data_IF_922602124798
#
_entry.id   IF_922602124798
#
_cell.length_a   1.000
_cell.length_b   1.000
_cell.length_c   1.000
_cell.angle_alpha   90.00
_cell.angle_beta   90.00
_cell.angle_gamma   90.00
#
_symmetry.space_group_name_H-M   'P 1'
#
loop_
_entity.id
_entity.type
_entity.pdbx_description
1 polymer ?
#
# COMPACT_ATOMS: atom_id res chain seq x y z
N UNK A 1 0.65 -3.65 2.82
CA UNK A 1 -0.28 -2.17 3.65
C UNK A 1 -1.67 -2.22 3.29
N UNK A 2 -2.10 -1.48 4.46
CA UNK A 2 -3.94 -1.45 4.38
C UNK A 2 -4.09 -0.13 3.30
N UNK A 3 -4.68 -0.15 2.50
CA UNK A 3 -4.98 0.69 1.34
C UNK A 3 -6.54 1.49 1.88
N UNK A 4 -6.65 2.91 1.90
CA UNK A 4 -7.52 3.48 2.13
C UNK A 4 -8.80 3.53 1.18
N UNK A 5 -9.95 3.90 1.33
CA UNK A 5 -11.52 3.77 0.11
C UNK A 5 -11.46 5.45 -0.43
N UNK A 6 -9.96 5.70 -1.00
CA UNK A 6 -10.22 6.89 -1.87
C UNK A 6 -9.14 6.22 -3.07
N UNK A 7 -9.00 7.36 -4.02
CA UNK A 7 -8.24 7.45 -5.29
C UNK A 7 -7.42 8.98 -5.73
N UNK A 8 -6.76 8.93 -6.44
CA UNK A 8 -6.26 10.24 -7.12
C UNK A 8 -7.32 10.99 -7.74
N UNK A 9 -7.23 12.32 -7.09
CA UNK A 9 -8.53 13.02 -7.95
C UNK A 9 -8.10 12.69 -9.61
N UNK A 10 -9.70 12.90 -10.14
CA UNK A 10 -9.76 12.85 -11.56
C UNK A 10 -8.72 13.61 -12.30
N UNK A 11 -8.20 13.12 -13.54
CA UNK A 11 -7.20 13.51 -14.30
C UNK A 11 -6.25 14.01 -13.73
N UNK A 12 -5.72 13.71 -12.53
CA UNK A 12 -4.53 14.02 -11.78
C UNK A 12 -3.82 12.13 -11.61
N UNK A 13 -2.40 12.60 -11.12
CA UNK A 13 -1.62 11.13 -11.24
C UNK A 13 -1.08 11.15 -9.24
N UNK A 14 -0.38 10.10 -8.84
CA UNK A 14 -0.11 10.38 -7.74
C UNK A 14 1.32 9.82 -8.11
N UNK A 15 2.69 9.23 -7.13
CA UNK A 15 3.64 8.77 -7.02
C UNK A 15 3.87 8.56 -6.01
N UNK A 16 3.98 7.40 -5.32
CA UNK A 16 4.25 6.89 -4.17
C UNK A 16 5.75 5.93 -4.27
N UNK A 17 6.56 6.43 -3.63
CA UNK A 17 7.99 5.61 -3.22
C UNK A 17 8.40 5.37 -2.03
N UNK A 18 9.37 4.27 -1.43
CA UNK A 18 9.76 4.29 -0.59
C UNK A 18 10.80 3.07 -0.70
N UNK A 19 11.44 2.97 0.64
CA UNK A 19 12.83 2.34 0.59
C UNK A 19 12.44 1.33 2.20
N UNK A 20 12.19 0.01 2.00
CA UNK A 20 11.87 -0.96 3.32
C UNK A 20 13.44 -1.32 3.56
N UNK A 21 13.60 -1.13 4.78
CA UNK A 21 15.04 -2.00 5.00
C UNK A 21 14.67 -2.91 6.24
N UNK A 22 14.89 -4.14 6.35
CA UNK A 22 15.30 -5.12 7.00
C UNK A 22 17.24 -5.16 7.88
N UNK A 23 17.13 -6.64 8.54
CA UNK A 23 18.40 -6.94 8.80
C UNK A 23 19.04 -7.88 7.18
N UNK A 24 18.48 -7.69 6.32
CA UNK A 24 19.12 -8.91 5.61
C UNK A 24 18.89 -8.09 3.94
N UNK A 25 17.97 -7.28 4.05
CA UNK A 25 17.80 -6.64 2.52
C UNK A 25 17.26 -5.07 2.40
N UNK A 26 17.67 -4.57 1.62
CA UNK A 26 16.73 -3.17 1.68
C UNK A 26 15.62 -3.38 -0.21
N UNK A 27 14.63 -2.78 0.70
CA UNK A 27 13.76 -3.23 -0.75
C UNK A 27 12.84 -1.34 -1.34
N UNK A 28 13.19 -1.68 -2.68
CA UNK A 28 12.67 0.01 -3.17
C UNK A 28 11.57 -0.06 -3.67
N UNK A 29 10.55 0.88 -3.86
CA UNK A 29 9.32 0.49 -4.23
C UNK A 29 9.17 2.15 -5.11
N UNK A 30 8.26 1.92 -6.01
CA UNK A 30 8.11 3.30 -6.75
C UNK A 30 6.53 2.96 -7.93
N UNK A 31 5.39 3.11 -6.86
CA UNK A 31 4.46 2.57 -7.66
C UNK A 31 3.39 4.31 -7.93
N UNK A 32 3.63 4.80 -9.40
CA UNK A 32 3.16 5.82 -10.15
C UNK A 32 1.46 5.22 -10.30
N UNK A 33 0.73 6.04 -9.82
CA UNK A 33 -0.50 6.08 -10.04
C UNK A 33 -1.67 7.18 -10.99
N UNK A 34 -2.56 6.98 -12.03
CA UNK A 34 -3.09 8.02 -12.46
C UNK A 34 -4.90 7.44 -12.60
N UNK A 35 -5.75 8.80 -12.35
CA UNK A 35 -7.09 9.03 -12.58
C UNK A 35 -7.39 9.05 -13.88
N UNK A 36 -7.69 8.41 -14.63
CA UNK A 36 -7.93 8.93 -16.46
C UNK A 36 -8.99 9.33 -16.44
N UNK A 37 -10.38 8.40 -15.76
CA UNK A 37 -12.06 8.83 -15.89
C UNK A 37 -12.58 9.30 -15.05
N UNK A 38 -12.11 9.62 -13.63
CA UNK A 38 -12.71 10.24 -12.58
C UNK A 38 -12.91 8.91 -11.31
N UNK A 39 -13.09 7.89 -11.64
CA UNK A 39 -13.33 6.70 -10.94
C UNK A 39 -12.39 5.54 -11.26
N UNK A 40 -11.24 5.48 -11.94
CA UNK A 40 -10.63 4.27 -12.20
C UNK A 40 -9.40 4.86 -11.88
N UNK A 41 -8.81 4.41 -10.98
CA UNK A 41 -7.17 4.87 -10.87
C UNK A 41 -6.23 3.62 -11.88
N UNK A 42 -5.36 3.87 -12.25
CA UNK A 42 -4.50 2.37 -12.61
C UNK A 42 -2.69 2.86 -11.79
N UNK A 43 -2.39 1.63 -11.48
CA UNK A 43 -0.93 2.02 -10.68
C UNK A 43 -0.15 0.92 -11.33
N UNK A 44 0.79 1.60 -12.33
CA UNK A 44 1.87 0.36 -12.94
C UNK A 44 3.58 0.80 -12.24
N UNK A 45 4.09 -0.37 -11.65
CA UNK A 45 5.36 0.05 -10.37
C UNK A 45 5.94 -1.34 -10.58
N UNK A 46 7.10 -1.36 -9.26
CA UNK A 46 7.23 -2.30 -9.28
C UNK A 46 8.26 -2.04 -7.87
N UNK A 47 9.32 -3.00 -7.44
CA UNK A 47 10.35 -3.26 -6.55
C UNK A 47 11.16 -3.70 -6.96
N UNK A 48 12.69 -3.15 -6.34
CA UNK A 48 14.21 -3.52 -6.84
C UNK A 48 14.83 -3.86 -4.64
N UNK A 49 15.17 -4.96 -5.16
CA UNK A 49 15.34 -5.67 -3.86
C UNK A 49 17.03 -5.70 -3.60
N UNK A 50 17.94 -5.08 -2.74
CA UNK A 50 19.13 -5.63 -2.80
C UNK A 50 19.46 -6.24 -1.67
N UNK A 51 20.29 -7.49 -1.66
CA UNK A 51 20.85 -8.42 -1.02
C UNK A 51 22.10 -8.69 -1.11
N UNK A 52 23.13 -9.07 -0.32
CA UNK A 52 23.99 -9.60 -0.05
C UNK A 52 24.92 -9.11 -1.44
N UNK A 53 25.07 -7.86 -1.47
CA UNK A 53 25.42 -7.06 -2.97
C UNK A 53 25.16 -7.02 -4.29
N UNK A 54 23.83 -7.85 -4.98
CA UNK A 54 23.22 -7.43 -5.77
C UNK A 54 21.84 -7.16 -5.54
N UNK A 55 21.80 -6.22 -6.75
CA UNK A 55 20.62 -5.65 -7.07
C UNK A 55 19.23 -6.23 -7.63
N UNK A 56 18.10 -6.68 -7.39
CA UNK A 56 17.16 -7.53 -8.80
C UNK A 56 16.00 -6.88 -8.79
N UNK A 57 15.11 -6.57 -9.86
CA UNK A 57 14.26 -6.41 -9.78
C UNK A 57 13.10 -7.31 -9.27
N UNK A 58 12.26 -7.45 -8.63
CA UNK A 58 11.65 -8.21 -7.28
C UNK A 58 10.25 -8.58 -7.89
N UNK A 59 9.97 -7.13 -8.30
CA UNK A 59 8.42 -7.15 -8.32
C UNK A 59 8.08 -6.61 -9.57
N UNK A 60 7.15 -6.59 -9.95
CA UNK A 60 6.18 -5.71 -11.15
C UNK A 60 4.75 -5.97 -10.87
N UNK A 61 4.29 -4.40 -10.58
CA UNK A 61 2.87 -4.31 -10.35
C UNK A 61 1.92 -3.70 -11.31
N UNK A 62 0.85 -4.44 -11.35
CA UNK A 62 -0.47 -3.60 -12.46
C UNK A 62 -1.76 -4.10 -11.56
N UNK A 63 -1.79 -2.68 -11.12
CA UNK A 63 -3.55 -2.69 -10.40
C UNK A 63 -4.57 -1.39 -11.09
N UNK A 64 -5.18 -2.01 -10.85
CA UNK A 64 -6.72 -1.14 -11.07
C UNK A 64 -7.74 -0.85 -9.82
N UNK A 65 -8.45 0.34 -9.72
CA UNK A 65 -9.04 0.69 -8.37
C UNK A 65 -9.61 1.60 -8.14
N UNK A 66 -11.16 1.08 -8.22
CA UNK A 66 -12.33 1.99 -8.54
C UNK A 66 -13.10 2.19 -6.82
N UNK A 67 -14.03 3.01 -6.67
CA UNK A 67 -14.54 3.84 -5.53
C UNK A 67 -16.29 3.17 -5.54
N UNK A 68 -16.76 2.90 -4.75
CA UNK A 68 -18.12 2.30 -5.44
C UNK A 68 -19.10 4.17 -4.13
N UNK A 69 -18.48 3.77 -3.26
CA UNK A 69 -18.57 5.10 -2.21
C UNK A 69 -17.31 5.81 -1.66
N UNK A 70 -17.46 7.19 -1.95
CA UNK A 70 -16.65 7.85 -1.42
C UNK A 70 -16.47 8.37 0.13
N UNK A 71 -15.30 8.47 1.17
CA UNK A 71 -15.25 8.56 2.08
C UNK A 71 -15.83 9.71 2.48
N UNK A 72 -16.84 10.35 3.37
CA UNK A 72 -17.33 11.72 3.98
C UNK A 72 -16.88 11.96 5.18
N UNK A 73 -16.24 12.84 6.10
CA UNK A 73 -16.45 13.68 6.81
C UNK A 73 -17.41 12.69 7.97
N UNK A 74 -16.85 12.12 9.38
CA UNK A 74 -18.01 11.33 10.08
C UNK A 74 -19.11 10.08 9.25
N UNK A 75 -18.24 9.91 8.41
CA UNK A 75 -19.08 8.88 7.26
C UNK A 75 -17.63 7.51 6.85
N UNK A 76 -18.12 6.88 6.19
CA UNK A 76 -18.00 6.02 5.40
C UNK A 76 -17.41 5.99 3.76
N UNK A 77 -16.34 5.59 3.35
CA UNK A 77 -16.26 4.85 2.04
C UNK A 77 -16.08 3.13 1.88
N UNK A 78 -16.25 2.83 0.70
CA UNK A 78 -15.92 1.27 0.24
C UNK A 78 -15.02 1.93 -1.54
N UNK A 79 -14.19 0.89 -1.52
CA UNK A 79 -14.05 0.63 -3.10
C UNK A 79 -13.65 -0.99 -3.21
N UNK A 80 -13.41 -1.15 -4.28
CA UNK A 80 -12.48 -2.23 -5.27
C UNK A 80 -11.25 -2.07 -5.72
N UNK A 81 -10.35 -3.13 -5.21
CA UNK A 81 -9.21 -3.11 -6.07
C UNK A 81 -8.74 -4.26 -6.70
N UNK A 82 -7.92 -4.71 -8.15
CA UNK A 82 -7.67 -5.68 -8.20
C UNK A 82 -6.48 -5.95 -9.39
N UNK A 83 -5.11 -6.67 -8.72
CA UNK A 83 -4.13 -5.87 -9.91
C UNK A 83 -3.66 -7.88 -9.74
N UNK A 84 -2.15 -7.40 -10.68
CA UNK A 84 -1.50 -8.79 -10.72
C UNK A 84 -0.36 -8.26 -10.41
N UNK A 85 0.95 -9.34 -9.29
CA UNK A 85 2.12 -9.01 -9.59
C UNK A 85 3.24 -9.89 -9.97
N UNK A 86 3.85 -9.39 -11.05
CA UNK A 86 4.59 -10.08 -11.45
C UNK A 86 5.84 -10.45 -10.79
N UNK A 87 6.91 -11.74 -10.68
CA UNK A 87 8.23 -11.78 -9.95
C UNK A 87 9.32 -12.20 -11.42
N UNK A 88 10.03 -11.08 -11.95
CA UNK A 88 10.66 -11.29 -13.34
C UNK A 88 11.67 -12.60 -13.17
N UNK A 89 12.02 -13.23 -12.10
CA UNK A 89 13.45 -13.98 -11.50
C UNK A 89 13.03 -14.85 -11.03
N UNK A 90 11.68 -15.40 -10.86
CA UNK A 90 11.36 -16.33 -10.14
C UNK A 90 12.15 -17.86 -11.53
N UNK A 91 12.78 -18.85 -10.38
CA UNK A 91 13.55 -19.62 -11.27
C UNK A 91 12.95 -20.90 -11.92
N UNK A 92 11.23 -20.76 -12.08
CA UNK A 92 10.60 -21.63 -12.54
C UNK A 92 10.32 -21.40 -14.34
N UNK A 93 10.20 -22.43 -15.25
CA UNK A 93 9.91 -22.45 -16.38
C UNK A 93 8.01 -21.68 -16.23
N UNK A 94 7.70 -21.37 -15.29
CA UNK A 94 6.51 -20.62 -15.15
C UNK A 94 6.41 -19.30 -15.01
N UNK A 95 6.46 -18.42 -16.01
CA UNK A 95 6.30 -17.23 -15.48
C UNK A 95 4.97 -17.07 -14.17
N UNK A 96 5.96 -16.44 -12.72
CA UNK A 96 5.29 -16.35 -11.82
C UNK A 96 4.50 -15.11 -12.02
N UNK A 97 3.21 -15.22 -11.81
CA UNK A 97 1.98 -14.13 -11.80
C UNK A 97 1.15 -14.24 -10.88
N UNK A 98 1.07 -13.71 -9.70
CA UNK A 98 0.15 -13.58 -8.71
C UNK A 98 -0.81 -12.69 -8.83
N UNK A 99 -2.30 -13.23 -8.49
CA UNK A 99 -3.29 -12.17 -8.47
C UNK A 99 -4.02 -12.09 -7.12
N UNK A 100 -4.40 -10.69 -7.38
CA UNK A 100 -5.41 -10.29 -5.78
C UNK A 100 -6.38 -9.25 -6.73
N UNK A 101 -7.09 -9.28 -5.33
CA UNK A 101 -8.28 -8.34 -5.82
C UNK A 101 -8.64 -7.84 -4.20
N UNK A 102 -9.00 -6.94 -3.68
CA UNK A 102 -9.10 -6.71 -1.97
C UNK A 102 -10.71 -5.24 -2.02
N UNK A 103 -11.29 -5.34 -1.01
CA UNK A 103 -12.00 -4.24 -1.05
C UNK A 103 -11.69 -3.53 0.62
N UNK A 104 -11.35 -2.24 -0.21
CA UNK A 104 -10.46 -1.37 0.99
C UNK A 104 -12.05 -0.79 1.57
N UNK A 105 -12.48 -0.74 2.83
CA UNK A 105 -13.19 0.44 3.45
C UNK A 105 -12.52 1.38 4.30
N UNK A 106 -13.20 2.39 4.53
CA UNK A 106 -12.44 3.83 5.85
C UNK A 106 -13.40 4.25 6.48
N UNK A 107 -13.48 4.21 7.56
CA UNK A 107 -14.24 5.17 8.38
C UNK A 107 -13.74 6.23 9.08
N UNK A 108 -14.49 7.44 8.82
CA UNK A 108 -14.27 8.51 9.16
C UNK A 108 -14.82 9.00 10.73
N UNK A 109 -14.09 9.74 11.74
CA UNK A 109 -14.92 10.26 13.11
C UNK A 109 -13.90 11.33 13.69
N UNK A 110 -14.97 12.16 14.34
CA UNK A 110 -14.59 13.33 14.91
C UNK A 110 -13.55 14.59 14.00
N UNK A 111 -14.58 14.72 12.80
CA UNK A 111 -14.31 15.34 11.59
C UNK A 111 -12.93 15.80 11.25
N UNK A 112 -12.67 14.71 10.62
CA UNK A 112 -11.37 13.32 10.14
C UNK A 112 -10.41 13.23 10.69
N UNK A 113 -10.26 13.65 12.01
CA UNK A 113 -9.36 13.95 12.91
C UNK A 113 -8.71 12.30 12.90
N UNK A 114 -9.46 11.23 12.94
CA UNK A 114 -9.36 9.89 13.45
C UNK A 114 -10.15 8.75 11.99
N UNK A 115 -9.34 8.63 11.44
CA UNK A 115 -9.44 7.35 10.27
C UNK A 115 -9.27 5.98 10.49
N UNK A 116 -9.92 5.35 10.68
CA UNK A 116 -9.77 3.75 10.26
C UNK A 116 -10.20 3.08 8.88
N UNK A 117 -9.01 2.02 8.48
CA UNK A 117 -9.11 1.87 7.26
C UNK A 117 -9.02 0.00 7.59
N UNK A 118 -9.72 -0.53 6.71
CA UNK A 118 -9.72 -1.68 6.96
C UNK A 118 -9.77 -2.80 5.21
N UNK A 119 -9.37 -3.62 5.10
CA UNK A 119 -8.97 -4.59 3.86
C UNK A 119 -9.53 -6.07 4.14
N UNK A 120 -10.00 -6.23 3.36
CA UNK A 120 -10.53 -7.87 3.21
C UNK A 120 -10.29 -8.22 1.90
N UNK A 121 -9.26 -9.16 1.45
CA UNK A 121 -8.93 -9.57 0.37
C UNK A 121 -8.25 -10.75 -0.35
N UNK A 122 -8.39 -11.35 -1.19
CA UNK A 122 -8.04 -12.90 -2.04
C UNK A 122 -6.38 -12.57 -2.90
N UNK A 123 -5.40 -13.24 -2.75
CA UNK A 123 -4.48 -13.35 -3.48
C UNK A 123 -4.65 -14.99 -3.73
N UNK A 124 -3.62 -15.17 -5.25
CA UNK A 124 -3.30 -16.47 -5.73
C UNK A 124 -1.99 -16.24 -6.21
N UNK A 125 -0.98 -16.82 -5.26
CA UNK A 125 0.00 -17.53 -5.59
C UNK A 125 0.40 -18.21 -6.67
N UNK A 126 0.79 -17.79 -7.73
CA UNK A 126 1.25 -18.63 -8.93
C UNK A 126 2.55 -20.07 -8.76
N UNK A 127 3.22 -19.61 -8.02
CA UNK A 127 4.50 -20.52 -7.82
C UNK A 127 3.98 -21.68 -6.61
N UNK A 128 3.36 -21.49 -5.45
CA UNK A 128 2.85 -22.47 -5.01
C UNK A 128 1.06 -23.06 -4.96
N UNK A 129 0.59 -22.12 -6.70
CA UNK A 129 -0.51 -22.89 -6.57
C UNK A 129 -1.92 -22.54 -5.46
N UNK A 130 -1.40 -21.83 -4.49
CA UNK A 130 -2.24 -21.88 -3.25
C UNK A 130 -3.01 -19.88 -2.84
N UNK A 131 -4.18 -20.24 -2.82
CA UNK A 131 -5.24 -19.46 -2.40
C UNK A 131 -5.01 -18.69 -0.93
N UNK A 132 -4.93 -17.37 -0.34
CA UNK A 132 -4.84 -16.77 0.55
C UNK A 132 -5.85 -15.77 0.48
N UNK A 133 -6.74 -15.61 1.34
CA UNK A 133 -7.55 -14.96 2.37
C UNK A 133 -6.33 -14.11 3.00
N UNK A 134 -6.10 -12.75 2.63
CA UNK A 134 -5.36 -11.55 3.24
C UNK A 134 -6.70 -10.26 4.35
N UNK A 135 -5.79 -9.60 5.07
CA UNK A 135 -6.95 -8.80 5.63
C UNK A 135 -5.99 -8.02 6.49
N UNK A 136 -6.40 -6.23 6.44
CA UNK A 136 -5.60 -5.41 7.66
C UNK A 136 -6.34 -4.60 7.70
N UNK A 137 -6.00 -4.11 8.90
CA UNK A 137 -6.93 -2.84 9.61
C UNK A 137 -5.62 -1.69 10.42
N UNK A 138 -6.20 -0.70 9.91
CA UNK A 138 -5.11 0.33 9.88
C UNK A 138 -5.86 1.58 10.60
N UNK A 139 -5.66 2.21 11.52
CA UNK A 139 -5.91 3.58 12.14
C UNK A 139 -4.94 4.49 12.36
N UNK A 140 -5.44 5.60 11.36
CA UNK A 140 -4.46 7.11 11.63
C UNK A 140 -5.61 8.09 12.40
N UNK A 141 -4.63 9.25 13.10
CA UNK A 141 -5.01 10.31 14.08
C UNK A 141 -4.38 11.62 13.09
N UNK A 142 -5.07 12.60 12.94
CA UNK A 142 -4.00 14.09 12.57
C UNK A 142 -3.58 14.35 14.22
N UNK A 143 -2.54 15.14 14.23
CA UNK A 143 -1.98 14.97 15.86
C UNK A 143 -2.18 16.84 15.78
N UNK A 144 -1.33 17.33 14.50
CA UNK A 144 -1.33 18.05 14.31
C UNK A 144 -1.96 18.46 12.62
N UNK A 145 -2.34 19.59 11.64
CA UNK A 145 -2.24 19.74 10.50
C UNK A 145 -1.67 19.07 9.66
N UNK A 146 -0.10 19.30 9.72
CA UNK A 146 0.67 18.69 8.58
C UNK A 146 1.07 17.16 9.08
N UNK A 147 0.61 16.61 10.75
CA UNK A 147 1.36 15.40 11.27
C UNK A 147 0.14 14.60 11.01
N UNK A 148 -0.22 13.73 10.94
CA UNK A 148 -0.80 12.23 11.51
C UNK A 148 0.00 10.66 11.84
N UNK A 149 -0.10 10.59 12.70
CA UNK A 149 0.14 9.26 13.36
C UNK A 149 -0.88 8.05 12.52
N UNK A 150 -0.16 7.00 12.33
CA UNK A 150 -0.48 5.55 12.04
C UNK A 150 -0.36 4.51 13.17
N UNK A 151 -1.39 3.41 12.81
CA UNK A 151 -0.66 2.08 13.53
C UNK A 151 -1.05 1.08 12.60
N UNK A 152 -0.68 -0.13 12.01
CA UNK A 152 -1.22 -1.24 11.46
C UNK A 152 -1.15 -2.29 11.96
N UNK A 153 -1.81 -3.40 11.27
CA UNK A 153 -2.08 -4.73 11.89
C UNK A 153 -2.28 -5.33 10.51
N UNK A 154 -1.65 -6.17 10.08
CA UNK A 154 -2.08 -7.10 8.82
C UNK A 154 -2.01 -8.34 8.64
N UNK A 155 -2.17 -9.27 7.41
CA UNK A 155 -2.25 -10.44 7.44
C UNK A 155 -2.30 -11.25 6.79
N UNK A 156 -2.10 -12.63 6.52
CA UNK A 156 -3.06 -13.35 5.73
C UNK A 156 -3.48 -14.70 6.53
N UNK A 157 -4.65 -15.38 6.37
CA UNK A 157 -4.68 -16.42 6.58
C UNK A 157 -3.45 -17.65 6.77
N UNK A 158 -3.34 -18.64 8.49
CA UNK A 158 -2.02 -19.24 8.16
C UNK A 158 -0.59 -19.10 8.12
N UNK A 159 -0.74 -17.68 8.47
CA UNK A 159 0.86 -16.79 8.88
C UNK A 159 0.72 -16.01 10.37
N UNK A 160 1.85 -16.14 10.76
CA UNK A 160 1.83 -14.93 12.12
C UNK A 160 1.17 -13.03 11.41
N UNK A 161 0.61 -12.59 11.86
CA UNK A 161 -0.31 -11.18 11.49
C UNK A 161 1.55 -10.30 12.03
N UNK A 162 1.35 -8.96 11.20
CA UNK A 162 2.66 -8.28 11.00
C UNK A 162 1.94 -6.93 11.69
N UNK A 163 2.63 -6.24 12.34
CA UNK A 163 2.10 -4.58 12.40
C UNK A 163 3.13 -3.56 12.10
N UNK A 164 2.73 -2.37 12.05
CA UNK A 164 3.30 -1.51 11.71
C UNK A 164 3.10 -0.33 12.27
N UNK A 165 3.42 0.70 12.69
CA UNK A 165 3.10 2.00 13.11
C UNK A 165 4.67 3.00 12.67
N UNK A 166 3.66 4.15 12.83
CA UNK A 166 4.73 5.58 11.78
C UNK A 166 4.35 6.72 12.06
N UNK A 167 4.43 7.44 10.90
CA UNK A 167 3.57 9.24 10.94
C UNK A 167 3.65 9.62 9.17
N UNK A 168 2.58 9.85 8.84
CA UNK A 168 2.93 10.82 7.77
C UNK A 168 3.02 12.43 7.88
N UNK A 169 4.13 12.97 6.75
CA UNK A 169 3.86 14.84 7.27
C UNK A 169 3.62 15.72 5.83
N UNK A 170 3.02 16.11 6.26
CA UNK A 170 2.89 17.11 4.95
C UNK A 170 3.94 18.50 5.03
N UNK A 171 4.91 18.31 3.77
CA UNK A 171 5.98 19.18 3.90
C UNK A 171 5.28 19.80 2.74
N UNK A 172 4.57 20.10 1.70
CA UNK A 172 3.58 20.73 0.73
C UNK A 172 2.34 20.15 1.22
N UNK A 173 0.90 20.58 1.48
CA UNK A 173 -0.48 20.06 1.83
C UNK A 173 -0.75 19.85 0.42
N UNK A 174 -1.44 18.63 0.43
CA UNK A 174 -2.11 18.35 -0.89
C UNK A 174 -1.22 17.90 -2.20
N UNK A 175 0.57 18.05 -1.82
CA UNK A 175 1.57 18.02 -2.77
C UNK A 175 2.54 16.73 -2.67
N UNK A 176 3.04 17.25 -1.62
CA UNK A 176 3.86 16.42 -1.48
C UNK A 176 3.87 16.01 0.45
N UNK A 177 4.67 14.88 0.57
CA UNK A 177 3.88 14.15 1.91
C UNK A 177 5.10 12.62 1.87
N UNK A 178 5.81 12.99 3.02
CA UNK A 178 6.69 11.83 3.31
C UNK A 178 6.55 11.00 4.80
N UNK A 179 6.94 9.86 4.91
CA UNK A 179 6.43 9.44 5.51
C UNK A 179 7.29 8.30 5.95
N UNK A 180 7.62 7.84 7.63
CA UNK A 180 8.65 6.87 7.85
C UNK A 180 7.83 5.61 8.81
N UNK A 181 7.81 4.48 8.95
CA UNK A 181 7.78 3.77 9.86
C UNK A 181 8.28 2.47 10.19
N UNK A 182 8.04 1.89 11.64
CA UNK A 182 8.87 0.63 12.29
C UNK A 182 7.81 -0.60 11.91
N UNK A 183 8.03 -1.39 11.57
CA UNK A 183 7.28 -2.41 11.94
C UNK A 183 8.00 -3.83 12.23
N UNK A 184 7.16 -4.96 12.45
CA UNK A 184 7.26 -6.42 12.90
C UNK A 184 6.41 -7.08 12.28
N UNK A 185 6.73 -8.25 12.59
CA UNK A 185 6.00 -9.96 12.51
C UNK A 185 5.57 -10.12 13.85
N UNK A 186 4.57 -10.54 14.49
CA UNK A 186 4.13 -11.04 16.17
C UNK A 186 4.70 -12.81 15.99
N UNK A 187 5.10 -13.13 16.72
CA UNK A 187 5.58 -14.62 17.49
C UNK A 187 7.15 -14.82 16.46
N UNK A 188 7.77 -14.22 15.95
CA UNK A 188 9.08 -14.44 15.49
C UNK A 188 10.26 -13.63 16.54
N UNK A 189 11.26 -14.90 16.27
CA UNK A 189 12.21 -14.80 17.33
C UNK A 189 13.00 -13.29 16.56
N UNK A 190 13.62 -12.50 17.05
CA UNK A 190 14.59 -11.92 16.44
C UNK A 190 15.10 -11.09 14.90
N UNK A 191 14.51 -10.61 14.23
CA UNK A 191 15.26 -10.38 12.42
C UNK A 191 13.60 -10.43 11.69
N UNK A 192 12.37 -10.19 12.76
CA UNK A 192 11.33 -9.86 11.62
C UNK A 192 10.72 -8.62 11.38
N UNK A 193 11.59 -7.83 12.41
CA UNK A 193 11.41 -6.47 11.96
C UNK A 193 11.94 -5.55 10.59
N UNK A 194 11.53 -4.57 9.98
CA UNK A 194 11.53 -3.38 9.49
C UNK A 194 11.64 -2.00 9.82
N UNK A 195 12.31 -1.00 8.99
CA UNK A 195 12.10 -0.02 8.82
C UNK A 195 11.92 0.66 7.48
N UNK A 196 10.57 1.92 7.56
CA UNK A 196 10.62 2.38 6.36
C UNK A 196 11.04 3.77 6.24
N UNK A 197 10.88 4.94 4.73
CA UNK A 197 11.11 5.91 4.30
C UNK A 197 10.36 5.73 3.14
N UNK A 198 9.17 7.16 3.36
CA UNK A 198 9.13 6.95 1.92
C UNK A 198 8.78 8.42 1.24
N UNK A 199 7.87 8.89 0.43
CA UNK A 199 7.35 10.11 -0.21
C UNK A 199 6.35 9.64 -1.36
N UNK A 200 5.46 10.85 -1.25
CA UNK A 200 4.37 10.52 -2.10
C UNK A 200 3.98 12.02 -2.42
N UNK A 201 3.96 11.84 -4.26
CA UNK A 201 4.02 13.34 -5.04
C UNK A 201 2.88 13.40 -5.44
N UNK A 202 1.61 14.35 -5.61
CA UNK A 202 0.67 14.35 -6.26
C UNK A 202 0.59 15.67 -7.38
N UNK A 203 0.03 15.36 -8.46
CA UNK A 203 -0.39 16.26 -9.02
C UNK A 203 -1.70 17.49 -9.38
N UNK A 204 -1.65 17.88 -9.93
CA UNK A 204 -3.08 18.67 -10.40
C UNK A 204 -3.43 18.01 -11.51
N UNK A 205 -4.81 18.06 -11.68
CA UNK A 205 -5.60 17.62 -13.12
C UNK A 205 -4.71 18.15 -14.05
N UNK A 206 -4.12 17.01 -15.45
CA UNK A 206 -3.55 17.58 -16.16
C UNK A 206 -3.65 16.74 -17.32
N UNK A 207 -4.34 15.37 -16.75
CA UNK A 207 -4.68 14.25 -18.22
C UNK A 207 -5.84 14.79 -18.93
N UNK A 208 -5.84 14.82 -20.34
CA UNK A 208 -6.93 14.77 -20.69
C UNK A 208 -8.11 14.53 -21.09
#
# INVERSE_FOLDING_TARGET
>A
MTDDASIVGGKACQIESWMERSSESATYWILPACNFTGNLELTVGGAWTHEAHRTRNSQVVLQGKTIFKSLNTNGWGLGFAAGTLWHPKANSNHRAHSLYAYLPASFSFNDDRIIVHGNLGWSRDSEEQVNHLQWAIAAEAEVIKPLSLFVEVFGQERSHPSFQFGFWYWIVPERVQINAAYGNRFGTPAGGYWFSVGFTLFTVPFLP
#
